data_IF_356639440759
#
_entry.id   IF_356639440759
#
_cell.length_a   1.000
_cell.length_b   1.000
_cell.length_c   1.000
_cell.angle_alpha   90.00
_cell.angle_beta   90.00
_cell.angle_gamma   90.00
#
_symmetry.space_group_name_H-M   'P 1'
#
loop_
_entity.id
_entity.type
_entity.pdbx_description
1 polymer ?
#
# COMPACT_ATOMS: atom_id res chain seq x y z
N UNK A 1 -11.24 -5.51 -24.02
CA UNK A 1 -10.76 -6.84 -23.08
C UNK A 1 -10.72 -6.42 -21.44
N UNK A 2 -11.00 -6.88 -20.87
CA UNK A 2 -10.67 -6.49 -19.09
C UNK A 2 -9.31 -6.99 -19.12
N UNK A 3 -8.30 -6.43 -18.43
CA UNK A 3 -7.26 -6.55 -17.88
C UNK A 3 -7.33 -7.24 -16.27
N UNK A 4 -6.89 -8.63 -16.49
CA UNK A 4 -7.05 -9.45 -15.23
C UNK A 4 -5.49 -9.13 -14.32
N UNK A 5 -5.69 -8.52 -13.21
CA UNK A 5 -4.90 -7.99 -12.01
C UNK A 5 -4.45 -8.80 -11.16
N UNK A 6 -3.14 -9.80 -10.54
CA UNK A 6 -3.08 -10.27 -9.29
C UNK A 6 -3.14 -9.74 -8.41
N UNK A 7 -3.00 -8.62 -8.09
CA UNK A 7 -2.66 -7.55 -6.86
C UNK A 7 -3.23 -6.23 -7.24
N UNK A 8 -3.75 -5.31 -6.12
CA UNK A 8 -3.99 -4.12 -5.76
C UNK A 8 -2.94 -3.62 -4.73
N UNK A 9 -2.13 -2.42 -5.16
CA UNK A 9 -1.68 -1.99 -3.92
C UNK A 9 -1.86 -0.14 -3.25
N UNK A 10 -1.85 -0.35 -2.47
CA UNK A 10 -2.03 1.62 -2.23
C UNK A 10 -1.50 1.85 -1.21
N UNK A 11 -1.38 3.30 -1.02
CA UNK A 11 -0.83 4.28 0.16
C UNK A 11 -1.77 4.67 1.37
N UNK A 12 -1.10 4.78 2.36
CA UNK A 12 -2.16 5.10 3.65
C UNK A 12 -1.07 5.51 4.60
N UNK A 13 -2.01 6.26 5.84
CA UNK A 13 -1.52 6.92 7.22
C UNK A 13 -1.71 5.67 7.77
N UNK A 14 -0.38 5.51 8.31
CA UNK A 14 -0.24 4.06 9.87
C UNK A 14 -0.63 4.81 11.11
N UNK A 15 -0.93 5.68 11.37
CA UNK A 15 -0.50 6.12 12.94
C UNK A 15 -1.54 7.18 12.71
N UNK A 16 -2.52 6.44 11.47
CA UNK A 16 -4.00 7.16 12.17
C UNK A 16 -5.15 6.01 12.08
N UNK A 17 -5.75 5.62 13.72
CA UNK A 17 -5.96 4.32 14.12
C UNK A 17 -7.15 4.09 13.21
N UNK A 18 -7.96 4.72 12.34
CA UNK A 18 -8.84 3.81 11.55
C UNK A 18 -8.41 4.08 9.99
N UNK A 19 -6.79 4.21 10.00
CA UNK A 19 -6.62 4.14 8.19
C UNK A 19 -5.68 2.92 7.98
N UNK A 20 -4.88 2.61 8.73
CA UNK A 20 -4.07 1.30 7.81
C UNK A 20 -4.79 0.29 8.73
N UNK A 21 -5.63 -0.04 9.75
CA UNK A 21 -6.52 -0.99 9.91
C UNK A 21 -7.65 -1.28 9.26
N UNK A 22 -8.39 -0.12 8.99
CA UNK A 22 -9.47 -0.50 7.68
C UNK A 22 -8.70 -1.09 6.62
N UNK A 23 -7.84 -1.18 6.27
CA UNK A 23 -7.49 -1.66 4.76
C UNK A 23 -6.71 -3.15 5.13
N UNK A 24 -6.16 -3.34 6.51
CA UNK A 24 -5.72 -4.67 6.98
C UNK A 24 -7.09 -5.71 7.74
N UNK A 25 -8.25 -5.18 7.58
CA UNK A 25 -9.76 -5.47 7.69
C UNK A 25 -9.90 -6.22 6.49
N UNK A 26 -9.80 -5.74 5.46
CA UNK A 26 -9.92 -5.70 3.97
C UNK A 26 -8.91 -6.68 3.07
N UNK A 27 -8.18 -7.30 4.38
CA UNK A 27 -7.42 -8.57 3.62
C UNK A 27 -5.91 -7.89 3.21
N UNK A 28 -5.81 -6.40 2.65
CA UNK A 28 -4.45 -5.64 2.76
C UNK A 28 -3.78 -5.94 3.51
N UNK A 29 -2.30 -6.13 2.98
CA UNK A 29 -0.93 -6.38 4.07
C UNK A 29 -0.14 -5.10 3.89
N UNK A 30 0.39 -4.92 5.33
CA UNK A 30 1.70 -3.82 4.96
C UNK A 30 2.55 -4.37 4.05
N UNK A 31 3.17 -3.52 3.37
CA UNK A 31 4.42 -4.03 2.60
C UNK A 31 5.75 -3.64 3.15
N UNK A 32 6.99 -4.42 3.49
CA UNK A 32 8.09 -4.27 3.81
C UNK A 32 8.96 -3.97 2.85
N UNK A 33 10.10 -2.94 3.14
CA UNK A 33 10.98 -2.35 2.28
C UNK A 33 11.50 -2.97 1.23
N UNK A 34 11.30 -4.06 1.26
CA UNK A 34 11.96 -5.12 0.03
C UNK A 34 10.99 -5.44 -0.64
N UNK A 35 9.61 -5.79 -0.32
CA UNK A 35 9.11 -5.86 -1.10
C UNK A 35 8.09 -4.81 -1.36
N UNK A 36 8.54 -3.23 -1.91
CA UNK A 36 8.08 -2.54 -2.44
C UNK A 36 8.95 -2.12 -3.72
N UNK A 37 7.79 -2.35 -4.79
CA UNK A 37 8.32 -1.69 -6.01
C UNK A 37 8.82 -0.61 -5.98
N UNK A 38 9.90 -0.24 -7.38
CA UNK A 38 10.43 0.95 -7.43
C UNK A 38 9.53 2.19 -7.31
N UNK A 39 8.60 2.31 -7.62
CA UNK A 39 7.61 3.09 -8.06
C UNK A 39 6.54 3.45 -6.35
N UNK A 40 6.60 2.47 -6.09
CA UNK A 40 6.18 2.66 -4.93
C UNK A 40 7.01 3.18 -3.68
N UNK A 41 8.42 1.99 -3.52
CA UNK A 41 9.41 3.00 -2.91
C UNK A 41 9.70 4.96 -3.22
N UNK A 42 9.25 5.47 -4.30
CA UNK A 42 9.73 6.60 -4.94
C UNK A 42 8.59 7.51 -4.34
N UNK A 43 7.39 6.64 -4.55
CA UNK A 43 5.82 7.34 -4.35
C UNK A 43 5.96 8.01 -2.35
N UNK A 44 6.43 7.18 -1.82
CA UNK A 44 6.43 7.25 -0.27
C UNK A 44 7.46 8.29 -0.42
N UNK A 45 8.57 8.09 -0.81
CA UNK A 45 9.69 8.92 -0.67
C UNK A 45 9.39 10.94 -0.96
N UNK A 46 8.33 11.24 -2.01
CA UNK A 46 7.47 11.93 -2.35
C UNK A 46 6.87 12.36 -1.35
N UNK A 47 6.01 11.74 -1.25
CA UNK A 47 4.89 12.22 0.26
C UNK A 47 5.91 12.30 1.39
N UNK A 48 6.75 12.04 1.57
CA UNK A 48 7.74 12.22 3.00
C UNK A 48 7.99 13.65 2.80
N UNK A 49 8.99 14.33 1.20
CA UNK A 49 9.34 15.21 1.07
C UNK A 49 8.35 16.31 0.98
N UNK A 50 6.90 15.99 0.73
CA UNK A 50 5.82 16.49 0.83
C UNK A 50 5.20 16.68 2.19
N UNK A 51 6.23 16.74 2.98
CA UNK A 51 5.70 16.67 4.22
C UNK A 51 4.61 15.90 5.11
N UNK A 52 4.39 14.56 4.24
CA UNK A 52 3.25 13.54 4.42
C UNK A 52 4.26 12.39 5.21
N UNK A 53 4.23 12.04 6.46
CA UNK A 53 4.78 11.37 7.28
C UNK A 53 4.10 10.40 8.00
N UNK A 54 4.89 8.43 7.93
CA UNK A 54 3.97 7.82 8.73
C UNK A 54 3.22 7.02 7.57
N UNK A 55 3.70 7.20 6.30
CA UNK A 55 2.59 6.53 5.08
C UNK A 55 3.71 5.18 4.66
N UNK A 56 2.77 4.21 4.63
CA UNK A 56 2.78 2.75 4.29
C UNK A 56 1.94 2.41 2.98
N UNK A 57 3.10 1.82 2.13
CA UNK A 57 2.33 0.74 1.29
C UNK A 57 1.67 -0.61 1.71
N UNK A 58 0.28 -0.71 1.15
CA UNK A 58 -0.05 -2.08 1.45
C UNK A 58 -0.92 -2.72 -0.03
N UNK A 59 -0.57 -4.11 -0.21
CA UNK A 59 -1.07 -4.69 -0.86
C UNK A 59 -2.17 -5.76 -0.95
N UNK A 60 -3.39 -5.82 -1.84
CA UNK A 60 -4.30 -6.88 -1.55
C UNK A 60 -3.63 -7.98 -2.79
N UNK A 61 -3.65 -9.26 -2.48
CA UNK A 61 -3.55 -10.23 -3.28
C UNK A 61 -4.72 -11.05 -3.75
N UNK A 62 -5.46 -10.98 -5.28
CA UNK A 62 -5.86 -11.88 -5.54
C UNK A 62 -5.84 -13.42 -6.15
N UNK A 63 -6.16 -14.50 -5.53
CA UNK A 63 -6.59 -15.50 -6.16
C UNK A 63 -7.38 -15.80 -7.36
N UNK A 64 -6.74 -16.19 -8.26
CA UNK A 64 -7.84 -16.63 -8.68
C UNK A 64 -8.37 -17.89 -8.07
N UNK A 65 -9.60 -18.63 -8.05
CA UNK A 65 -10.83 -19.38 -8.44
C UNK A 65 -10.72 -19.97 -9.32
#
# INVERSE_FOLDING_TARGET
MAAQFKALTLTTFANLPWNAPFYERRGFQRLARHELSADLARLLRDDTRCGLRERVAMCLTFTDD
#
